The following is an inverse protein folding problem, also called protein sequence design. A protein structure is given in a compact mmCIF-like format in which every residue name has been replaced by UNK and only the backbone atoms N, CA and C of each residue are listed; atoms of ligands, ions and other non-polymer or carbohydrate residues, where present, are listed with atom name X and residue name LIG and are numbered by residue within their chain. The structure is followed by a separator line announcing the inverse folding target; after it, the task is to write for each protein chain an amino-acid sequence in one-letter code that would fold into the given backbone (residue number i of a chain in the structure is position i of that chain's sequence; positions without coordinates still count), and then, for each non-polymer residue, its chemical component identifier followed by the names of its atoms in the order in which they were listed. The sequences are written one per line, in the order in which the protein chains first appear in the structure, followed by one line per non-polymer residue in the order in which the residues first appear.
data_IF_919580422752
#
_entry.id   IF_919580422752
#
_cell.length_a   1.000
_cell.length_b   1.000
_cell.length_c   1.000
_cell.angle_alpha   90.00
_cell.angle_beta   90.00
_cell.angle_gamma   90.00
#
_symmetry.space_group_name_H-M   'P 1'
#
loop_
_entity.id
_entity.type
_entity.pdbx_description
1 polymer ?
#
# COMPACT_ATOMS: atom_id res chain seq x y z
N UNK A 1 -20.33 2.04 31.99
CA UNK A 1 -19.10 3.01 31.68
C UNK A 1 -18.80 2.42 29.88
N UNK A 2 -19.67 1.52 29.46
CA UNK A 2 -19.21 1.31 28.07
C UNK A 2 -19.97 2.37 26.92
N UNK A 3 -20.80 3.65 27.08
CA UNK A 3 -21.68 3.73 26.23
C UNK A 3 -21.40 5.74 25.76
N UNK A 4 -20.15 5.99 25.78
CA UNK A 4 -19.33 6.59 25.09
C UNK A 4 -18.61 6.63 24.38
N UNK A 5 -18.49 5.51 23.18
CA UNK A 5 -17.87 5.25 22.30
C UNK A 5 -17.96 5.63 21.07
N UNK A 6 -19.71 6.01 21.09
CA UNK A 6 -19.95 6.69 19.41
C UNK A 6 -20.22 8.44 19.78
N UNK A 7 -19.33 9.19 20.09
CA UNK A 7 -19.22 10.67 19.88
C UNK A 7 -18.81 10.40 18.42
N UNK A 8 -19.37 11.10 17.54
CA UNK A 8 -19.25 10.97 15.81
C UNK A 8 -17.66 11.52 15.88
N UNK A 9 -17.24 10.01 15.08
CA UNK A 9 -15.84 9.74 14.82
C UNK A 9 -16.01 10.78 13.43
N UNK A 10 -14.87 11.54 12.99
CA UNK A 10 -15.04 12.50 12.25
C UNK A 10 -14.76 11.77 10.85
N UNK A 11 -15.45 11.42 10.31
CA UNK A 11 -15.45 10.50 9.18
C UNK A 11 -15.13 11.43 8.21
N UNK A 12 -15.59 12.79 7.57
CA UNK A 12 -15.59 13.76 6.46
C UNK A 12 -13.53 13.95 6.39
N UNK A 13 -13.04 13.90 7.59
CA UNK A 13 -11.52 14.50 7.03
C UNK A 13 -11.16 13.14 6.76
N UNK A 14 -10.94 12.17 7.24
CA UNK A 14 -10.36 10.71 7.11
C UNK A 14 -11.12 10.29 5.65
N UNK A 15 -11.92 10.60 5.04
CA UNK A 15 -12.47 10.58 3.69
C UNK A 15 -11.60 11.44 2.57
N UNK A 16 -11.63 13.04 3.10
CA UNK A 16 -10.76 13.78 2.69
C UNK A 16 -9.15 13.32 2.48
N UNK A 17 -8.82 12.53 3.66
CA UNK A 17 -7.41 12.30 3.90
C UNK A 17 -6.90 11.01 2.79
N UNK A 18 -7.82 10.37 2.48
CA UNK A 18 -8.14 8.77 2.24
C UNK A 18 -7.77 10.11 0.45
N UNK A 19 -8.91 10.49 -0.16
CA UNK A 19 -8.96 11.62 -1.48
C UNK A 19 -7.48 11.87 -1.72
N UNK A 20 -6.89 12.60 -0.33
CA UNK A 20 -5.90 13.43 -0.75
C UNK A 20 -4.83 12.64 -1.02
N UNK A 21 -4.21 11.58 -0.63
CA UNK A 21 -3.64 10.60 -0.41
C UNK A 21 -3.75 10.00 -1.66
N UNK A 22 -4.94 9.41 -2.74
CA UNK A 22 -4.62 8.78 -3.78
C UNK A 22 -4.63 9.96 -4.79
N UNK A 23 -4.74 11.32 -5.02
CA UNK A 23 -4.70 12.33 -5.71
C UNK A 23 -3.08 12.72 -5.69
N UNK A 24 -2.27 12.46 -4.70
CA UNK A 24 -1.21 12.80 -4.60
C UNK A 24 -0.42 11.58 -4.99
N UNK A 25 -0.34 10.51 -4.92
CA UNK A 25 -0.31 9.10 -5.01
C UNK A 25 0.19 9.08 -6.99
N UNK A 26 -1.46 9.56 -7.33
CA UNK A 26 -1.61 9.59 -8.66
C UNK A 26 -1.17 10.63 -9.49
N UNK A 27 -0.78 11.69 -8.96
CA UNK A 27 0.03 12.90 -9.69
C UNK A 27 1.35 12.50 -9.54
N UNK A 28 1.77 12.32 -8.26
CA UNK A 28 3.36 11.94 -8.64
C UNK A 28 3.60 10.34 -9.32
N UNK A 29 3.33 9.47 -9.04
CA UNK A 29 3.32 8.23 -9.46
C UNK A 29 1.96 7.69 -10.93
N UNK A 30 1.28 7.66 -11.17
CA UNK A 30 -0.22 7.96 -12.20
C UNK A 30 0.72 7.69 -13.28
N UNK A 31 1.80 7.83 -13.72
CA UNK A 31 2.40 7.92 -15.11
C UNK A 31 2.58 6.12 -15.10
N UNK A 32 3.09 5.52 -13.78
CA UNK A 32 3.99 4.04 -13.98
C UNK A 32 2.73 3.04 -14.49
N UNK A 33 1.53 3.61 -14.35
CA UNK A 33 0.44 2.81 -15.26
C UNK A 33 0.42 2.23 -16.88
N UNK A 34 1.69 3.47 -17.14
CA UNK A 34 2.33 2.97 -18.84
C UNK A 34 2.98 2.51 -18.99
N UNK A 35 4.05 2.32 -18.10
CA UNK A 35 5.36 1.48 -17.84
C UNK A 35 5.01 0.16 -18.13
N UNK A 36 5.82 -0.35 -18.93
CA UNK A 36 6.30 -1.88 -19.27
C UNK A 36 6.72 -2.34 -17.79
N UNK A 37 6.39 -3.67 -18.12
CA UNK A 37 7.47 -4.71 -17.02
C UNK A 37 8.78 -4.47 -16.87
N UNK A 38 9.49 -4.59 -16.03
CA UNK A 38 11.10 -4.33 -15.93
C UNK A 38 12.11 -4.72 -15.09
N UNK A 39 13.25 -4.94 -15.05
CA UNK A 39 13.91 -6.00 -13.95
C UNK A 39 13.56 -7.03 -13.72
N UNK A 40 13.27 -7.25 -12.22
CA UNK A 40 12.97 -8.88 -11.96
C UNK A 40 11.88 -9.33 -12.63
N UNK A 41 10.98 -8.25 -12.82
CA UNK A 41 9.57 -8.24 -12.91
C UNK A 41 9.51 -9.57 -14.39
N UNK A 42 10.66 -9.51 -15.24
CA UNK A 42 10.75 -10.58 -16.55
C UNK A 42 11.59 -11.78 -16.25
N UNK A 43 11.53 -11.80 -14.59
CA UNK A 43 12.29 -13.47 -14.28
C UNK A 43 10.89 -13.81 -13.43
N UNK A 44 10.46 -12.97 -12.22
CA UNK A 44 9.41 -13.68 -11.36
C UNK A 44 8.13 -13.47 -11.68
N UNK A 45 7.64 -12.95 -12.50
CA UNK A 45 6.38 -12.79 -13.53
C UNK A 45 6.07 -14.47 -14.30
N UNK A 46 7.00 -14.84 -15.10
CA UNK A 46 7.03 -16.19 -16.00
C UNK A 46 7.39 -17.03 -14.39
N UNK A 47 8.19 -17.42 -13.86
CA UNK A 47 7.96 -17.91 -12.37
C UNK A 47 6.96 -18.19 -12.09
N UNK A 48 6.12 -17.17 -11.68
CA UNK A 48 4.90 -17.61 -10.82
C UNK A 48 3.83 -17.79 -11.92
N UNK A 49 3.74 -17.61 -13.04
CA UNK A 49 2.60 -18.25 -14.35
C UNK A 49 2.60 -19.66 -14.16
N UNK A 50 4.00 -20.10 -14.19
CA UNK A 50 4.75 -21.37 -14.31
C UNK A 50 4.55 -22.51 -13.08
N UNK A 51 3.89 -22.03 -12.08
CA UNK A 51 4.04 -22.70 -10.87
C UNK A 51 2.43 -22.41 -10.18
N UNK A 52 2.20 -23.80 -9.51
CA UNK A 52 1.02 -24.36 -8.82
C UNK A 52 1.10 -22.92 -7.38
N UNK A 53 0.21 -23.16 -6.83
CA UNK A 53 -0.41 -21.99 -5.32
C UNK A 53 0.39 -22.52 -4.62
N UNK A 54 0.52 -23.74 -4.22
CA UNK A 54 1.58 -24.76 -3.19
C UNK A 54 3.14 -24.52 -3.53
N UNK A 55 3.31 -24.67 -4.70
CA UNK A 55 4.83 -24.97 -4.80
C UNK A 55 5.28 -23.30 -4.55
N UNK A 56 4.27 -21.98 -4.83
CA UNK A 56 4.86 -20.75 -4.62
C UNK A 56 5.01 -20.62 -3.04
N UNK A 57 4.92 -21.62 -2.32
CA UNK A 57 4.66 -21.08 -0.95
C UNK A 57 5.37 -22.28 -0.16
N UNK A 58 6.19 -23.45 -0.95
CA UNK A 58 6.71 -24.52 -0.68
C UNK A 58 8.16 -24.38 -0.94
N UNK A 59 8.51 -23.68 -2.04
CA UNK A 59 9.75 -23.58 -3.13
C UNK A 59 10.25 -22.94 -2.99
N UNK A 60 11.51 -22.65 -2.51
CA UNK A 60 11.81 -21.33 -2.43
C UNK A 60 13.05 -21.33 -3.36
N UNK A 61 13.00 -21.14 -4.69
CA UNK A 61 14.19 -21.28 -6.13
C UNK A 61 14.24 -19.99 -6.42
N UNK A 62 13.74 -18.89 -5.87
CA UNK A 62 14.18 -17.78 -6.05
C UNK A 62 15.46 -17.40 -5.21
N UNK A 63 16.43 -15.99 -5.68
CA UNK A 63 16.90 -15.34 -4.67
C UNK A 63 16.74 -14.69 -3.54
N UNK A 64 14.95 -13.79 -3.92
CA UNK A 64 14.65 -12.86 -3.28
C UNK A 64 12.97 -13.87 -3.51
N UNK A 65 12.74 -14.85 -2.19
CA UNK A 65 11.80 -15.71 -2.02
C UNK A 65 10.38 -15.02 -1.07
N UNK A 66 10.04 -14.69 -1.96
CA UNK A 66 8.32 -13.68 -1.56
C UNK A 66 6.74 -14.30 -1.42
N UNK A 67 6.71 -15.57 -1.27
CA UNK A 67 5.36 -15.94 -1.39
C UNK A 67 4.58 -15.33 -1.39
N UNK A 68 4.19 -14.40 -0.30
CA UNK A 68 2.34 -13.87 0.15
C UNK A 68 2.15 -12.78 -1.48
N UNK A 69 3.80 -12.08 -2.30
CA UNK A 69 3.66 -11.30 -3.20
C UNK A 69 3.30 -12.35 -4.79
N UNK A 70 4.01 -13.37 -4.76
CA UNK A 70 4.00 -14.24 -5.61
C UNK A 70 2.24 -14.90 -6.10
N UNK A 71 2.12 -15.20 -4.52
CA UNK A 71 0.66 -15.45 -4.60
C UNK A 71 -0.54 -14.39 -4.85
N UNK A 72 -0.41 -13.27 -4.87
CA UNK A 72 -1.14 -12.06 -5.21
C UNK A 72 -1.48 -11.75 -6.67
N UNK A 73 0.13 -12.11 -6.99
CA UNK A 73 0.03 -11.71 -8.74
C UNK A 73 -0.34 -13.41 -9.24
N UNK A 74 -0.04 -14.29 -8.95
CA UNK A 74 -0.87 -15.48 -9.52
C UNK A 74 -2.49 -15.74 -9.06
N UNK A 75 -2.90 -14.50 -8.53
CA UNK A 75 -4.49 -14.68 -8.53
C UNK A 75 -5.06 -13.77 -9.24
N UNK A 76 -4.27 -12.66 -9.32
CA UNK A 76 -4.52 -11.63 -10.61
C UNK A 76 -4.46 -12.39 -12.41
N UNK A 77 -3.47 -13.55 -12.40
CA UNK A 77 -2.91 -13.82 -13.76
C UNK A 77 -4.07 -15.08 -13.80
N UNK A 78 -4.66 -16.04 -12.59
CA UNK A 78 -5.49 -16.61 -12.95
C UNK A 78 -6.98 -15.62 -13.37
N UNK A 79 -6.91 -14.83 -12.68
CA UNK A 79 -8.66 -13.97 -12.97
C UNK A 79 -8.55 -13.24 -14.43
N UNK A 80 -7.27 -12.71 -14.80
CA UNK A 80 -6.80 -11.85 -15.89
C UNK A 80 -7.20 -12.60 -17.30
N UNK A 81 -6.07 -14.02 -17.17
CA UNK A 81 -5.79 -14.90 -18.22
C UNK A 81 -4.28 -14.33 -18.63
N UNK A 82 -3.81 -12.72 -17.66
CA UNK A 82 -2.42 -12.63 -18.21
C UNK A 82 -1.74 -11.70 -17.23
N UNK A 83 -0.06 -11.26 -17.06
CA UNK A 83 -0.16 -10.45 -16.13
C UNK A 83 -0.69 -8.56 -16.63
N UNK A 84 -1.66 -7.84 -16.35
CA UNK A 84 -1.69 -7.05 -17.16
C UNK A 84 -0.91 -6.00 -16.38
N UNK A 85 -0.46 -5.21 -16.97
CA UNK A 85 0.55 -4.26 -16.43
C UNK A 85 -0.31 -2.62 -15.97
N UNK A 86 -1.67 -2.52 -15.94
CA UNK A 86 -2.38 -1.49 -15.29
C UNK A 86 -2.82 -2.43 -14.25
N UNK A 87 -2.92 -3.54 -13.71
CA UNK A 87 -3.41 -3.79 -12.50
C UNK A 87 -2.14 -4.10 -11.88
N UNK A 88 -1.15 -4.49 -12.06
CA UNK A 88 -0.34 -4.77 -10.95
C UNK A 88 0.59 -3.37 -10.75
N UNK A 89 0.48 -2.08 -11.52
CA UNK A 89 1.17 -0.89 -10.92
C UNK A 89 -0.11 -0.97 -10.15
N UNK A 90 -1.22 -0.74 -10.64
CA UNK A 90 -2.47 -0.60 -9.84
C UNK A 90 -2.41 -0.69 -8.71
N UNK A 91 -2.19 -2.11 -7.84
CA UNK A 91 -1.83 -2.50 -6.94
C UNK A 91 -0.74 -1.76 -6.15
N UNK A 92 0.33 -1.13 -6.57
CA UNK A 92 1.27 -0.58 -5.95
C UNK A 92 1.08 0.75 -5.51
N UNK A 93 0.06 1.30 -6.44
CA UNK A 93 -0.29 2.61 -6.21
C UNK A 93 -1.50 2.65 -5.35
N UNK A 94 -2.25 1.69 -5.43
CA UNK A 94 -3.15 1.80 -4.13
C UNK A 94 -2.32 1.27 -2.74
N UNK A 95 -1.84 0.60 -2.56
CA UNK A 95 -1.30 0.40 -1.54
C UNK A 95 0.17 0.93 -1.17
N UNK A 96 0.05 2.20 -1.64
CA UNK A 96 1.43 3.12 -1.38
C UNK A 96 0.20 4.45 -1.05
N UNK A 97 -1.03 4.84 -1.72
CA UNK A 97 -2.07 5.49 -0.82
C UNK A 97 -2.84 4.99 0.55
N UNK A 98 -2.84 3.81 0.42
CA UNK A 98 -3.59 3.49 1.40
C UNK A 98 -2.56 3.43 2.91
N UNK A 99 -0.81 3.56 2.77
CA UNK A 99 -0.05 3.39 3.15
C UNK A 99 0.08 4.56 3.69
N UNK A 100 0.02 5.83 3.16
CA UNK A 100 -0.20 7.59 3.81
C UNK A 100 -1.38 7.74 4.20
N UNK A 101 -2.37 6.97 3.71
CA UNK A 101 -3.66 7.26 4.65
C UNK A 101 -3.56 7.04 5.81
N UNK A 102 -2.90 5.51 6.14
CA UNK A 102 -2.51 4.87 7.57
C UNK A 102 -1.55 5.78 8.29
N UNK A 103 -0.61 6.08 7.79
CA UNK A 103 0.13 7.05 8.48
C UNK A 103 -0.09 8.34 8.89
N UNK A 104 -1.41 9.00 7.97
CA UNK A 104 -2.18 10.13 8.42
C UNK A 104 -3.10 9.83 9.85
N UNK A 105 -3.37 9.03 9.49
CA UNK A 105 -4.43 8.20 10.76
C UNK A 105 -3.89 8.10 11.59
N UNK A 106 -2.52 7.41 11.92
CA UNK A 106 -1.91 7.18 13.00
C UNK A 106 -1.53 8.18 13.42
N UNK A 107 -1.12 9.58 12.88
CA UNK A 107 -0.60 10.64 13.11
C UNK A 107 -1.78 11.28 14.05
N UNK A 108 -2.64 11.59 13.39
CA UNK A 108 -4.14 11.66 14.18
C UNK A 108 -4.36 11.06 15.74
N UNK A 109 -4.04 9.61 15.50
CA UNK A 109 -4.19 9.15 16.86
C UNK A 109 -3.08 9.49 17.94
N UNK A 110 -1.88 9.25 17.75
CA UNK A 110 -1.01 9.58 18.34
C UNK A 110 -0.45 10.74 18.55
N UNK A 111 -0.94 12.19 18.46
CA UNK A 111 -0.58 13.44 18.32
C UNK A 111 -1.50 13.86 19.39
N UNK A 112 -0.90 14.63 20.44
CA UNK A 112 -1.93 15.77 21.17
C UNK A 112 -2.54 16.68 20.80
N UNK A 113 -4.17 16.63 20.61
CA UNK A 113 -5.14 17.45 19.79
C UNK A 113 -4.95 19.10 20.15
N UNK A 114 -4.17 20.10 19.72
CA UNK A 114 -3.82 21.05 19.91
C UNK A 114 -5.24 21.21 18.92
N UNK A 115 -6.13 22.70 19.16
CA UNK A 115 -7.17 22.92 18.49
C UNK A 115 -6.97 23.32 17.21
N UNK A 116 -5.64 24.07 16.83
CA UNK A 116 -5.29 24.90 16.05
C UNK A 116 -4.63 24.06 14.69
N UNK A 117 -3.96 22.57 15.25
CA UNK A 117 -3.17 22.41 14.19
C UNK A 117 -4.13 20.68 13.57
N UNK A 118 -5.00 20.49 14.66
CA UNK A 118 -5.27 18.90 14.39
C UNK A 118 -5.68 18.37 13.08
N UNK A 119 -5.96 19.08 11.86
CA UNK A 119 -6.40 18.40 10.44
C UNK A 119 -4.59 18.58 10.66
N UNK A 120 -3.82 19.51 9.77
CA UNK A 120 -2.62 19.94 9.35
C UNK A 120 -1.84 18.63 9.30
N UNK A 121 -1.55 18.27 10.85
CA UNK A 121 -0.55 16.96 11.31
C UNK A 121 -0.42 15.61 10.00
N UNK A 122 -2.26 15.33 10.21
CA UNK A 122 -2.46 14.00 9.76
C UNK A 122 -2.19 13.82 8.23
N UNK A 123 -2.45 15.36 7.23
CA UNK A 123 -2.26 15.63 5.88
C UNK A 123 -0.86 15.48 5.70
N UNK A 124 -0.05 16.45 6.53
CA UNK A 124 1.48 17.08 6.56
C UNK A 124 2.21 15.61 6.38
N UNK A 125 2.17 14.63 7.37
CA UNK A 125 2.93 13.55 7.83
C UNK A 125 2.46 12.31 6.57
N UNK A 126 0.85 12.25 6.22
CA UNK A 126 0.67 11.52 4.52
C UNK A 126 1.53 12.22 3.16
N UNK A 127 1.49 13.39 2.92
CA UNK A 127 2.02 14.30 1.88
C UNK A 127 3.49 13.81 2.31
N UNK A 128 4.08 14.28 3.56
CA UNK A 128 5.71 13.80 3.89
C UNK A 128 6.28 12.00 3.04
N UNK A 129 5.24 10.72 3.81
CA UNK A 129 5.23 9.47 3.71
C UNK A 129 5.38 9.68 1.94
N UNK A 130 4.21 10.06 1.40
CA UNK A 130 4.17 10.50 -0.09
C UNK A 130 5.20 10.38 -0.71
N UNK A 131 5.44 11.73 -0.24
CA UNK A 131 7.16 12.40 -0.95
C UNK A 131 8.42 11.51 -0.78
N UNK A 132 8.52 10.96 0.89
CA UNK A 132 9.45 11.03 0.76
C UNK A 132 10.47 9.47 0.19
N UNK A 133 11.67 9.78 -0.19
CA UNK A 133 12.13 10.97 -1.15
C UNK A 133 12.34 10.31 -2.35
N UNK A 134 11.31 10.78 -3.45
CA UNK A 134 10.56 9.52 -4.41
C UNK A 134 11.06 8.57 -4.92
N UNK A 135 10.00 7.22 -3.73
CA UNK A 135 9.98 6.33 -3.98
C UNK A 135 10.39 5.50 -5.56
N UNK A 136 11.04 5.92 -6.48
CA UNK A 136 11.34 5.74 -7.96
C UNK A 136 11.10 4.68 -8.34
N UNK A 137 11.84 3.62 -7.42
CA UNK A 137 11.83 2.17 -7.62
C UNK A 137 10.85 1.85 -7.11
N UNK A 138 10.14 2.27 -6.00
CA UNK A 138 9.58 1.52 -4.46
C UNK A 138 8.29 1.72 -5.31
N UNK A 139 7.61 2.83 -5.94
CA UNK A 139 6.03 2.29 -6.45
C UNK A 139 6.32 2.00 -7.94
N UNK A 140 7.32 2.78 -8.98
CA UNK A 140 6.49 2.26 -10.32
C UNK A 140 6.97 0.89 -10.46
N UNK A 141 8.18 0.27 -9.96
CA UNK A 141 8.30 -0.95 -10.01
C UNK A 141 7.12 -2.17 -9.93
N UNK A 142 7.33 -2.77 -10.59
CA UNK A 142 6.10 -3.95 -9.92
C UNK A 142 6.26 -4.87 -8.62
N UNK A 143 7.63 -5.70 -8.96
CA UNK A 143 8.61 -6.77 -7.79
C UNK A 143 8.79 -5.84 -6.98
N UNK A 144 8.67 -4.56 -6.63
CA UNK A 144 8.47 -3.65 -5.25
C UNK A 144 7.32 -4.09 -4.25
N UNK A 145 5.94 -4.59 -5.02
CA UNK A 145 5.31 -4.86 -4.60
C UNK A 145 5.27 -5.25 -2.70
N UNK A 146 5.89 -6.07 -2.40
CA UNK A 146 6.72 -7.22 -1.49
C UNK A 146 6.69 -5.95 -0.26
N UNK A 147 7.50 -4.67 -0.47
CA UNK A 147 8.30 -3.62 0.60
C UNK A 147 6.73 -3.12 0.92
N UNK A 148 5.80 -2.27 -0.05
CA UNK A 148 4.46 -1.47 -0.05
C UNK A 148 3.85 -2.35 0.98
N UNK A 149 3.33 -3.58 0.48
CA UNK A 149 2.69 -4.96 1.23
C UNK A 149 3.51 -4.73 3.14
N UNK A 150 4.58 -4.92 3.10
CA UNK A 150 5.08 -4.88 4.17
C UNK A 150 4.31 -3.78 5.16
N UNK A 151 4.69 -2.43 4.67
CA UNK A 151 4.77 -1.02 5.13
C UNK A 151 3.47 -1.14 5.73
N UNK A 152 2.20 -1.51 4.71
CA UNK A 152 0.92 -2.41 4.80
C UNK A 152 0.04 -2.35 5.85
N UNK A 153 0.71 -3.84 6.23
CA UNK A 153 0.85 -4.92 7.20
C UNK A 153 1.10 -4.32 8.75
N UNK A 154 2.43 -3.69 8.62
CA UNK A 154 3.04 -3.41 9.44
C UNK A 154 2.47 -1.88 10.43
N UNK A 155 1.66 -0.93 9.20
CA UNK A 155 0.86 0.43 9.23
C UNK A 155 -0.87 -0.36 10.34
N UNK A 156 -1.09 -1.47 9.56
CA UNK A 156 -2.35 -2.26 9.93
C UNK A 156 -2.19 -2.79 11.61
N UNK A 157 -1.01 -3.04 11.46
CA UNK A 157 -0.54 -3.74 13.02
C UNK A 157 -0.83 -2.68 13.88
N UNK A 158 -0.03 -2.04 13.47
CA UNK A 158 -0.36 -0.77 14.50
C UNK A 158 -1.47 -0.08 15.06
N UNK A 159 -2.45 -0.11 13.90
CA UNK A 159 -3.69 0.39 14.01
C UNK A 159 -4.34 -0.12 14.53
N UNK A 160 -4.80 -1.67 14.57
CA UNK A 160 -5.41 -2.44 14.89
C UNK A 160 -4.98 -2.70 16.46
N UNK A 161 -3.64 -2.26 17.25
CA UNK A 161 -3.23 -2.33 18.63
C UNK A 161 -3.99 -1.13 18.82
N UNK A 162 -3.74 0.16 18.64
CA UNK A 162 -4.36 1.57 18.61
C UNK A 162 -5.77 1.36 19.04
N UNK A 163 -6.56 0.69 17.88
CA UNK A 163 -8.21 0.69 18.62
C UNK A 163 -8.25 -0.21 19.28
N UNK A 164 -7.48 -1.78 19.47
CA UNK A 164 -7.84 -2.11 20.71
C UNK A 164 -7.96 -1.65 22.01
N UNK A 165 -6.52 -1.11 22.12
CA UNK A 165 -6.40 -0.16 23.39
C UNK A 165 -7.35 1.20 23.57
#
# INVERSE_FOLDING_TARGET
MRQQLWRQRPFLPFLFLALWCTAVTALLYGTSLTLPFFFDDLVQLPYVESRSYLELWTRAQLAYYRPLNFHLWKLFYDLLGEHNRLVNHGLNLLLHAANGWLVGWLAWKVWPRKQAEQYLRPFLSATLFLFFPFSYQGVPWVGSLNHLLAIFLMLLSLAAYLLWR
#
